data_IF_525766117818
#
_entry.id   IF_525766117818
#
_cell.length_a   1.000
_cell.length_b   1.000
_cell.length_c   1.000
_cell.angle_alpha   90.00
_cell.angle_beta   90.00
_cell.angle_gamma   90.00
#
_symmetry.space_group_name_H-M   'P 1'
#
loop_
_entity.id
_entity.type
_entity.pdbx_description
1 polymer ?
#
# COMPACT_ATOMS: atom_id res chain seq x y z
N UNK A 1 -11.59 -6.32 20.68
CA UNK A 1 -11.98 -6.21 19.50
C UNK A 1 -11.21 -4.66 19.41
N UNK A 2 -10.73 -4.45 18.16
CA UNK A 2 -9.88 -3.91 18.01
C UNK A 2 -9.93 -1.91 17.82
N UNK A 3 -8.84 -1.59 18.45
CA UNK A 3 -9.49 -0.02 18.70
C UNK A 3 -9.08 0.95 16.91
N UNK A 4 -8.51 -0.15 15.73
CA UNK A 4 -7.79 0.70 15.21
C UNK A 4 -8.26 -0.49 14.14
N UNK A 5 -8.51 -0.09 13.11
CA UNK A 5 -8.49 -1.11 11.76
C UNK A 5 -7.59 -0.35 10.32
N UNK A 6 -6.29 -0.98 10.10
CA UNK A 6 -5.15 0.24 8.83
C UNK A 6 -5.22 -1.11 7.96
N UNK A 7 -5.34 -0.59 6.90
CA UNK A 7 -5.56 -1.03 5.48
C UNK A 7 -4.35 -0.33 4.39
N UNK A 8 -3.68 -1.91 3.67
CA UNK A 8 -2.82 -1.23 2.29
C UNK A 8 -4.41 -0.86 1.42
N UNK A 9 -3.97 0.02 0.51
CA UNK A 9 -4.32 0.70 -0.68
C UNK A 9 -4.66 -0.30 -1.72
N UNK A 10 -3.53 -0.38 -2.32
CA UNK A 10 -3.43 -1.12 -3.75
C UNK A 10 -3.62 -2.56 -3.77
N UNK A 11 -4.66 -3.40 -4.29
CA UNK A 11 -4.85 -5.11 -3.93
C UNK A 11 -5.60 -5.21 -2.70
N UNK A 12 -6.38 -4.34 -1.71
CA UNK A 12 -6.65 -4.52 -0.81
C UNK A 12 -7.87 -3.25 -0.80
N UNK A 13 -7.90 -2.31 -0.81
CA UNK A 13 -9.26 -1.33 -0.98
C UNK A 13 -9.52 -1.30 -2.81
N UNK A 14 -8.40 -1.44 -3.46
CA UNK A 14 -8.63 -1.07 -5.07
C UNK A 14 -7.82 -1.87 -5.66
N UNK A 15 -8.07 -1.95 -7.26
CA UNK A 15 -7.17 -2.96 -7.81
C UNK A 15 -6.05 -2.69 -8.13
N UNK A 16 -4.79 -3.13 -8.34
CA UNK A 16 -3.34 -3.01 -8.50
C UNK A 16 -3.32 -2.04 -9.85
N UNK A 17 -2.57 -1.44 -10.04
CA UNK A 17 -2.27 -0.79 -11.54
C UNK A 17 -1.15 -2.08 -12.04
N UNK A 18 -1.77 -1.91 -13.27
CA UNK A 18 -1.08 -3.06 -14.24
C UNK A 18 0.82 -2.82 -14.47
N UNK A 19 1.37 -3.45 -14.14
CA UNK A 19 3.09 -3.91 -14.32
C UNK A 19 3.49 -2.79 -15.83
N UNK A 20 2.57 -2.98 -16.95
CA UNK A 20 2.83 -2.20 -17.62
C UNK A 20 2.58 -0.95 -17.94
N UNK A 21 1.22 -0.31 -17.57
CA UNK A 21 1.42 1.04 -17.09
C UNK A 21 2.27 1.87 -15.82
N UNK A 22 2.85 0.75 -15.12
CA UNK A 22 3.91 1.53 -14.48
C UNK A 22 5.48 1.31 -15.04
N UNK A 23 5.64 0.83 -15.76
CA UNK A 23 7.01 0.73 -16.55
C UNK A 23 7.13 1.30 -17.52
N UNK A 24 5.36 1.58 -18.57
CA UNK A 24 5.45 2.82 -19.17
C UNK A 24 6.02 4.53 -18.41
N UNK A 25 5.63 4.49 -17.13
CA UNK A 25 5.48 5.65 -16.43
C UNK A 25 7.13 5.54 -15.90
N UNK A 26 7.53 4.73 -15.85
CA UNK A 26 9.27 4.72 -15.23
C UNK A 26 10.10 5.10 -16.90
N UNK A 27 9.80 4.60 -17.81
CA UNK A 27 10.22 4.61 -18.99
C UNK A 27 10.41 6.34 -19.36
N UNK A 28 8.98 6.93 -19.44
CA UNK A 28 8.45 8.48 -19.59
C UNK A 28 9.47 9.38 -18.41
N UNK A 29 9.56 8.77 -17.19
CA UNK A 29 10.33 9.39 -16.61
C UNK A 29 12.14 9.42 -16.56
N UNK A 30 12.89 8.54 -17.47
CA UNK A 30 13.93 8.62 -17.87
C UNK A 30 14.34 9.75 -18.89
N UNK A 31 13.07 9.20 -20.15
CA UNK A 31 13.11 10.26 -21.62
C UNK A 31 13.04 11.78 -20.68
N UNK A 32 12.61 11.80 -19.90
CA UNK A 32 11.74 13.24 -19.23
C UNK A 32 13.14 14.13 -18.83
N UNK A 33 14.19 13.15 -18.56
CA UNK A 33 15.66 13.65 -18.17
C UNK A 33 16.76 13.41 -19.09
N UNK A 34 16.01 13.34 -20.59
CA UNK A 34 16.82 13.42 -21.59
C UNK A 34 17.92 11.90 -21.60
N UNK A 35 16.92 10.97 -21.25
CA UNK A 35 17.74 9.04 -21.04
C UNK A 35 16.85 8.57 -22.43
N UNK A 36 16.74 8.29 -23.65
CA UNK A 36 16.31 8.22 -24.73
C UNK A 36 15.52 6.80 -25.23
N UNK A 37 17.31 5.71 -24.07
CA UNK A 37 16.81 5.14 -24.37
C UNK A 37 17.40 3.63 -23.59
N UNK A 38 16.83 4.00 -22.06
CA UNK A 38 17.33 3.31 -21.13
C UNK A 38 17.32 1.31 -20.84
N UNK A 39 17.84 1.26 -20.27
CA UNK A 39 18.16 -0.23 -19.82
C UNK A 39 16.85 -1.15 -19.47
N UNK A 40 16.19 -2.04 -20.37
CA UNK A 40 14.80 -2.19 -19.93
C UNK A 40 14.89 -3.05 -18.24
N UNK A 41 16.03 -3.06 -18.01
CA UNK A 41 15.71 -3.98 -16.47
C UNK A 41 16.21 -2.53 -15.38
N UNK A 42 16.77 -1.67 -15.98
CA UNK A 42 16.65 -0.21 -14.75
C UNK A 42 14.96 -0.18 -14.70
N UNK A 43 14.65 -0.18 -16.13
CA UNK A 43 12.83 0.25 -16.22
C UNK A 43 11.95 -0.14 -15.59
N UNK A 44 12.34 -1.60 -15.27
CA UNK A 44 11.69 -2.53 -14.79
C UNK A 44 11.70 -2.55 -13.18
N UNK A 45 13.05 -2.24 -12.75
CA UNK A 45 13.49 -2.23 -11.53
C UNK A 45 12.85 -0.60 -10.73
N UNK A 46 12.84 -0.02 -11.46
CA UNK A 46 12.34 1.43 -10.98
C UNK A 46 10.57 1.45 -11.02
N UNK A 47 10.17 0.66 -11.83
CA UNK A 47 8.56 0.39 -12.41
C UNK A 47 8.09 0.42 -10.80
N UNK A 48 8.62 -0.86 -10.13
CA UNK A 48 7.97 -1.39 -8.64
C UNK A 48 8.66 -1.04 -7.81
N UNK A 49 9.55 -0.12 -7.49
CA UNK A 49 10.27 0.36 -6.56
C UNK A 49 11.74 -0.57 -6.14
N UNK A 50 12.62 0.46 -6.23
CA UNK A 50 13.97 0.34 -5.94
C UNK A 50 14.40 0.30 -4.50
N UNK A 51 15.80 0.25 -4.00
CA UNK A 51 16.31 0.43 -2.81
C UNK A 51 17.46 1.75 -3.27
N UNK A 52 17.58 2.50 -2.23
CA UNK A 52 18.46 3.67 -2.33
C UNK A 52 19.95 3.52 -2.92
N UNK A 53 20.82 2.32 -2.77
CA UNK A 53 22.02 1.95 -3.36
C UNK A 53 21.67 1.75 -4.61
N UNK A 54 20.30 0.70 -5.20
CA UNK A 54 20.27 0.70 -6.25
C UNK A 54 19.86 0.94 -7.24
N UNK A 55 18.93 3.05 -6.91
CA UNK A 55 18.64 3.63 -7.34
C UNK A 55 19.99 4.93 -7.65
N UNK A 56 20.50 4.88 -6.85
CA UNK A 56 22.20 5.09 -6.92
C UNK A 56 22.84 5.34 -8.03
N UNK A 57 23.39 3.45 -8.21
CA UNK A 57 23.91 2.34 -9.49
C UNK A 57 23.32 3.38 -10.49
N UNK A 58 21.99 2.94 -10.50
CA UNK A 58 21.21 3.66 -12.26
C UNK A 58 21.17 5.10 -12.06
N UNK A 59 21.52 5.99 -11.54
CA UNK A 59 21.08 7.34 -11.73
C UNK A 59 22.90 7.45 -12.10
N UNK A 60 23.93 6.93 -11.62
CA UNK A 60 25.04 6.81 -11.55
C UNK A 60 25.41 6.62 -13.53
N UNK A 61 25.23 5.43 -13.62
CA UNK A 61 25.34 5.04 -14.83
C UNK A 61 24.62 5.78 -16.12
N UNK A 62 23.51 6.75 -15.75
CA UNK A 62 23.03 7.73 -16.63
C UNK A 62 23.57 9.04 -16.35
N UNK A 63 24.37 9.47 -15.48
CA UNK A 63 24.66 10.87 -15.18
C UNK A 63 23.43 11.49 -14.89
N UNK A 64 22.63 11.25 -14.35
CA UNK A 64 21.50 11.32 -13.69
C UNK A 64 21.37 12.10 -12.01
N UNK A 65 20.72 12.96 -11.73
CA UNK A 65 21.06 12.90 -9.74
C UNK A 65 19.66 12.56 -9.39
N UNK A 66 19.84 11.62 -8.38
CA UNK A 66 19.25 10.67 -7.56
C UNK A 66 18.06 11.56 -7.54
N UNK A 67 17.50 12.22 -6.52
CA UNK A 67 16.82 13.24 -6.18
C UNK A 67 15.92 14.02 -7.69
N UNK A 68 16.43 14.30 -8.28
CA UNK A 68 15.63 14.79 -9.72
C UNK A 68 14.70 13.42 -10.02
N UNK A 69 15.81 12.33 -10.33
CA UNK A 69 14.79 11.38 -11.07
C UNK A 69 14.20 10.68 -10.15
N UNK A 70 13.98 10.87 -8.59
CA UNK A 70 13.58 9.61 -8.26
C UNK A 70 11.95 10.44 -7.96
N UNK A 71 12.11 12.05 -8.13
CA UNK A 71 10.93 12.92 -7.99
C UNK A 71 9.82 12.83 -9.20
N UNK A 72 10.96 12.52 -10.33
CA UNK A 72 10.35 12.57 -11.66
C UNK A 72 9.73 11.30 -11.95
N UNK A 73 10.32 10.21 -11.60
CA UNK A 73 9.08 8.85 -11.25
C UNK A 73 8.54 9.06 -10.91
N UNK A 74 8.13 9.30 -9.11
CA UNK A 74 7.22 9.28 -8.36
C UNK A 74 5.88 10.10 -9.37
N UNK A 75 6.19 11.02 -10.24
CA UNK A 75 5.41 12.53 -10.40
C UNK A 75 4.47 11.42 -11.59
N UNK A 76 5.29 10.84 -12.39
CA UNK A 76 4.94 10.37 -13.75
C UNK A 76 4.34 8.74 -13.41
N UNK A 77 4.65 8.44 -12.10
CA UNK A 77 3.65 6.82 -12.11
C UNK A 77 2.26 7.09 -10.88
N UNK A 78 2.68 8.50 -10.46
CA UNK A 78 1.38 8.99 -9.98
C UNK A 78 0.52 9.52 -10.70
N UNK A 79 0.49 10.38 -12.09
CA UNK A 79 0.04 10.60 -12.80
C UNK A 79 -0.55 9.44 -13.59
N UNK A 80 -0.23 8.21 -13.96
CA UNK A 80 -0.25 7.23 -14.92
C UNK A 80 -1.32 5.89 -13.82
N UNK A 81 -1.37 6.20 -12.61
CA UNK A 81 -2.34 5.37 -11.87
C UNK A 81 -3.70 6.10 -11.51
N UNK A 82 -3.23 7.57 -11.48
CA UNK A 82 -4.64 7.95 -11.63
C UNK A 82 -5.16 8.56 -12.81
N UNK A 83 -4.65 8.22 -13.79
CA UNK A 83 -5.41 8.06 -15.55
C UNK A 83 -5.91 6.91 -15.17
N UNK A 84 -5.15 5.36 -15.18
CA UNK A 84 -6.11 4.53 -14.43
C UNK A 84 -7.28 4.15 -13.76
N UNK A 85 -7.34 5.02 -13.17
CA UNK A 85 -8.51 5.26 -11.87
C UNK A 85 -9.57 5.84 -12.87
N UNK A 86 -9.63 7.15 -13.43
CA UNK A 86 -9.88 7.86 -13.97
C UNK A 86 -10.58 7.00 -15.37
N UNK A 87 -10.04 5.74 -16.10
CA UNK A 87 -10.54 5.14 -17.42
C UNK A 87 -10.93 3.67 -16.62
N UNK A 88 -11.18 3.55 -15.32
CA UNK A 88 -11.89 2.64 -14.88
C UNK A 88 -11.26 1.21 -15.14
N UNK A 89 -9.66 1.61 -15.21
CA UNK A 89 -8.57 0.74 -15.32
C UNK A 89 -8.50 -0.39 -13.86
N UNK A 90 -8.32 0.77 -12.81
CA UNK A 90 -8.51 0.64 -11.19
C UNK A 90 -9.62 1.37 -10.53
N UNK A 91 -10.38 0.14 -10.11
CA UNK A 91 -11.68 0.52 -9.07
C UNK A 91 -11.61 -0.49 -7.77
N UNK A 92 -12.16 -0.04 -6.95
CA UNK A 92 -12.64 -0.33 -5.68
C UNK A 92 -12.96 -2.07 -5.82
N UNK A 93 -12.50 -2.41 -4.66
CA UNK A 93 -13.13 -3.96 -4.56
C UNK A 93 -14.83 -3.92 -4.35
N UNK A 94 -15.15 -5.25 -4.81
CA UNK A 94 -17.10 -4.77 -4.78
C UNK A 94 -17.26 -4.76 -3.48
N UNK A 95 -16.67 -5.15 -2.62
CA UNK A 95 -16.99 -5.41 -1.22
C UNK A 95 -16.32 -4.46 -0.09
N UNK A 96 -16.02 -3.12 -0.95
CA UNK A 96 -15.39 -2.06 -0.10
C UNK A 96 -16.72 -1.34 0.68
N UNK A 97 -17.82 -1.92 0.53
CA UNK A 97 -18.66 -0.87 1.14
C UNK A 97 -19.25 -1.45 2.39
N UNK A 98 -18.45 -2.62 3.12
CA UNK A 98 -18.10 -3.44 3.85
C UNK A 98 -17.27 -2.65 5.24
N UNK A 99 -16.64 -1.59 5.31
CA UNK A 99 -15.50 -0.66 5.59
C UNK A 99 -16.81 0.05 6.66
N UNK A 100 -18.27 0.18 6.26
CA UNK A 100 -18.77 0.94 7.47
C UNK A 100 -19.56 -0.18 8.37
N UNK A 101 -19.24 -0.85 8.21
CA UNK A 101 -19.87 -2.25 9.43
C UNK A 101 -18.47 -2.59 10.54
N UNK A 102 -17.31 -2.20 10.16
CA UNK A 102 -16.50 -2.31 11.12
C UNK A 102 -16.66 -0.69 12.68
N UNK A 103 -16.24 -1.48 13.73
CA UNK A 103 -16.21 -0.63 14.76
C UNK A 103 -15.19 -0.34 15.30
N UNK A 104 -14.45 0.35 14.78
CA UNK A 104 -12.97 0.69 15.06
C UNK A 104 -12.85 2.08 14.13
N UNK A 105 -11.56 2.83 14.28
CA UNK A 105 -11.00 3.51 13.72
C UNK A 105 -10.22 3.53 12.67
N UNK A 106 -10.84 4.29 11.32
CA UNK A 106 -9.67 3.23 10.09
C UNK A 106 -8.98 3.90 9.62
N UNK A 107 -7.50 3.29 9.31
CA UNK A 107 -6.14 4.22 8.97
C UNK A 107 -5.95 3.65 7.44
N UNK A 108 -4.55 3.94 6.34
CA UNK A 108 -4.04 3.49 5.44
C UNK A 108 -2.87 4.15 5.51
N UNK A 109 -2.65 2.87 5.17
CA UNK A 109 -0.88 3.01 4.96
C UNK A 109 -0.58 2.35 3.66
N UNK A 110 0.10 3.18 2.78
CA UNK A 110 0.54 2.92 1.45
C UNK A 110 1.90 2.54 1.06
N UNK A 111 2.43 2.03 0.36
CA UNK A 111 3.97 1.95 -0.20
C UNK A 111 3.86 2.75 -1.23
N UNK A 112 2.74 3.26 -1.60
CA UNK A 112 2.41 4.27 -2.78
C UNK A 112 2.70 5.81 -2.60
N UNK A 113 3.11 6.71 -3.65
CA UNK A 113 3.15 8.16 -3.33
C UNK A 113 2.01 8.81 -2.83
N UNK A 114 2.13 9.88 -1.22
CA UNK A 114 0.83 10.15 -1.13
C UNK A 114 -0.39 10.70 -1.42
N UNK A 115 0.52 11.81 -2.74
CA UNK A 115 -0.20 12.31 -3.65
C UNK A 115 -1.13 10.75 -4.88
N UNK A 116 -0.86 10.03 -5.05
CA UNK A 116 -1.19 9.03 -5.70
C UNK A 116 -2.69 8.70 -4.50
N UNK A 117 -2.26 8.26 -3.33
CA UNK A 117 -3.13 8.03 -2.57
C UNK A 117 -4.39 8.74 -2.09
N UNK A 118 -4.55 9.83 -2.07
CA UNK A 118 -5.25 11.05 -1.84
C UNK A 118 -6.20 10.93 -2.92
N UNK A 119 -5.50 11.40 -4.05
CA UNK A 119 -6.17 11.61 -5.73
C UNK A 119 -6.81 10.17 -5.92
N UNK A 120 -6.79 8.94 -5.29
CA UNK A 120 -7.33 7.68 -5.77
C UNK A 120 -8.93 7.61 -4.30
N UNK A 121 -8.69 8.00 -3.36
CA UNK A 121 -9.87 8.13 -2.07
C UNK A 121 -10.51 9.40 -2.60
N UNK A 122 -10.08 10.05 -3.14
CA UNK A 122 -10.88 11.34 -3.83
C UNK A 122 -11.66 10.93 -4.90
N UNK A 123 -10.98 10.29 -5.86
CA UNK A 123 -11.96 9.57 -7.26
C UNK A 123 -12.99 8.93 -7.44
N UNK A 124 -12.96 8.05 -5.45
CA UNK A 124 -13.85 6.83 -5.35
C UNK A 124 -14.71 7.44 -4.47
N UNK A 125 -14.49 8.37 -3.84
CA UNK A 125 -15.58 8.98 -2.71
C UNK A 125 -14.82 8.09 -1.32
N UNK A 126 -13.52 7.64 -1.11
CA UNK A 126 -13.13 6.92 -0.12
C UNK A 126 -12.90 7.77 1.22
N UNK A 127 -12.15 8.92 1.07
CA UNK A 127 -11.25 10.03 1.52
C UNK A 127 -11.87 9.83 3.21
N UNK A 128 -13.80 10.33 2.81
CA UNK A 128 -14.43 10.51 4.19
C UNK A 128 -14.50 9.24 5.22
N UNK A 129 -14.06 8.07 4.97
CA UNK A 129 -14.15 6.52 5.59
C UNK A 129 -12.84 6.58 6.69
N UNK A 130 -11.95 7.28 6.15
CA UNK A 130 -10.68 7.05 6.95
C UNK A 130 -10.03 8.67 8.00
N UNK A 131 -9.94 8.28 8.72
CA UNK A 131 -9.37 9.10 9.63
C UNK A 131 -7.92 9.94 9.35
N UNK A 132 -6.90 8.98 9.00
CA UNK A 132 -5.47 9.28 8.39
C UNK A 132 -4.96 8.32 7.54
N UNK A 133 -4.76 9.14 6.27
CA UNK A 133 -3.92 8.13 5.08
C UNK A 133 -2.13 8.03 5.03
N UNK A 134 -1.55 7.61 4.99
CA UNK A 134 -0.28 7.77 4.69
C UNK A 134 0.40 7.28 3.55
N UNK A 135 0.30 7.70 2.87
CA UNK A 135 1.40 7.47 1.48
C UNK A 135 2.95 7.53 1.55
N UNK A 136 3.62 7.33 0.87
CA UNK A 136 5.01 7.74 1.06
C UNK A 136 5.18 9.41 0.35
N UNK A 137 6.21 9.86 0.96
CA UNK A 137 6.49 11.21 0.38
C UNK A 137 7.15 10.92 -0.53
N UNK A 138 7.42 11.96 -1.70
CA UNK A 138 8.23 12.34 -2.91
C UNK A 138 9.86 12.38 -2.69
N UNK A 139 10.40 11.54 -1.99
CA UNK A 139 12.22 11.47 -1.51
C UNK A 139 12.80 10.10 -1.80
N UNK A 140 14.02 9.98 -1.34
CA UNK A 140 14.52 8.85 -1.36
C UNK A 140 14.61 8.17 -0.10
N UNK A 141 14.79 9.42 1.22
CA UNK A 141 14.60 8.63 2.52
C UNK A 141 13.48 7.84 2.52
N UNK A 142 12.00 8.24 2.03
CA UNK A 142 10.87 7.71 2.03
C UNK A 142 11.17 5.93 1.28
N UNK A 143 12.26 6.13 0.30
CA UNK A 143 12.57 4.17 0.14
C UNK A 143 12.45 3.32 1.12
N UNK A 144 13.38 3.52 2.25
CA UNK A 144 13.81 3.08 3.63
C UNK A 144 12.87 2.77 4.42
N UNK A 145 11.56 3.57 4.57
CA UNK A 145 10.44 3.97 5.38
C UNK A 145 9.10 3.07 4.59
N UNK A 146 9.35 2.14 3.73
CA UNK A 146 7.97 1.59 3.20
C UNK A 146 8.03 -0.02 3.48
N UNK A 147 7.20 -0.22 3.49
CA UNK A 147 6.55 -1.67 4.16
C UNK A 147 8.01 -2.58 3.60
N UNK A 148 8.71 -3.30 4.07
CA UNK A 148 8.15 -3.75 5.47
C UNK A 148 8.57 -3.09 6.89
N UNK A 149 9.47 -2.03 6.92
CA UNK A 149 9.46 -1.11 8.11
C UNK A 149 7.85 -0.42 8.12
N UNK A 150 7.88 -0.69 9.91
CA UNK A 150 6.75 -0.01 10.62
C UNK A 150 6.24 1.30 10.83
N UNK A 151 7.18 2.24 10.07
CA UNK A 151 7.61 3.51 10.20
C UNK A 151 6.00 3.98 9.77
N UNK A 152 5.44 3.99 8.54
CA UNK A 152 3.97 4.75 8.67
C UNK A 152 2.61 4.17 9.07
N UNK A 153 3.00 2.92 9.84
CA UNK A 153 2.03 2.09 10.57
C UNK A 153 2.36 2.48 12.04
N UNK A 154 3.21 2.59 12.61
CA UNK A 154 3.49 3.47 14.39
C UNK A 154 2.94 4.94 14.05
N UNK A 155 2.82 5.63 13.18
CA UNK A 155 1.98 6.84 12.89
C UNK A 155 0.70 6.97 12.28
N UNK A 156 0.53 5.72 12.04
CA UNK A 156 -0.86 6.00 12.33
C UNK A 156 -1.80 5.60 13.48
N UNK A 157 -1.10 4.35 14.09
CA UNK A 157 -1.47 3.93 15.57
C UNK A 157 -1.17 5.21 16.61
N UNK A 158 -0.25 5.87 16.27
CA UNK A 158 -0.08 7.60 17.15
C UNK A 158 -1.21 8.59 17.11
N UNK A 159 -1.80 8.59 15.53
CA UNK A 159 -2.53 9.76 15.15
C UNK A 159 -3.82 8.71 15.64
N UNK A 160 -3.88 7.66 15.75
CA UNK A 160 -5.64 7.50 15.95
C UNK A 160 -5.77 6.93 17.58
N UNK A 161 -4.64 7.40 18.09
CA UNK A 161 -4.61 6.52 19.50
C UNK A 161 -4.58 5.35 19.90
N UNK A 162 -4.63 4.24 18.70
CA UNK A 162 -5.26 2.80 19.01
C UNK A 162 -3.98 2.20 19.92
N UNK A 163 -4.02 1.71 21.17
CA UNK A 163 -3.60 0.44 21.86
C UNK A 163 -3.52 -0.92 21.36
N UNK A 164 -4.79 -1.10 19.94
CA UNK A 164 -4.68 -2.58 19.67
C UNK A 164 -5.36 -2.33 18.11
N UNK A 165 -4.50 -3.15 17.44
CA UNK A 165 -4.99 -2.84 15.84
C UNK A 165 -4.47 -3.98 14.73
N UNK A 166 -5.23 -3.80 14.02
CA UNK A 166 -4.85 -4.98 12.76
C UNK A 166 -4.56 -4.33 11.72
N UNK A 167 -3.52 -4.68 10.90
CA UNK A 167 -2.90 -4.13 9.51
C UNK A 167 -3.60 -5.25 8.66
N UNK A 168 -3.94 -5.04 7.71
CA UNK A 168 -5.09 -5.61 6.44
C UNK A 168 -3.81 -5.02 4.93
N UNK A 169 -3.12 -6.06 4.48
CA UNK A 169 -2.42 -6.70 3.45
C UNK A 169 -2.43 -7.30 2.46
N UNK A 170 -2.00 -7.24 1.34
CA UNK A 170 -2.10 -8.64 0.18
C UNK A 170 -0.63 -9.04 0.07
N UNK A 171 -0.22 -8.43 0.46
CA UNK A 171 1.54 -8.46 0.57
C UNK A 171 2.23 -8.93 1.38
N UNK A 172 3.33 -9.87 1.62
CA UNK A 172 4.16 -10.53 2.68
C UNK A 172 4.87 -9.30 3.35
N UNK A 173 4.98 -8.27 2.60
CA UNK A 173 6.18 -7.03 3.28
C UNK A 173 4.62 -6.27 3.90
N UNK A 174 3.67 -6.23 3.72
CA UNK A 174 2.15 -5.74 4.87
C UNK A 174 2.31 -6.85 6.53
N UNK A 175 2.58 -8.03 6.40
CA UNK A 175 2.51 -8.87 7.06
C UNK A 175 3.45 -8.44 8.06
N UNK A 176 4.93 -8.40 7.91
CA UNK A 176 6.05 -8.40 8.47
C UNK A 176 6.26 -6.76 8.51
N UNK A 177 5.64 -5.93 7.78
CA UNK A 177 5.42 -4.57 8.47
C UNK A 177 4.63 -4.76 10.26
N UNK A 178 3.19 -5.12 10.03
CA UNK A 178 2.59 -5.57 11.23
C UNK A 178 3.44 -5.94 12.17
N UNK A 179 3.99 -6.81 11.87
CA UNK A 179 4.88 -7.93 13.15
C UNK A 179 5.78 -6.82 13.85
N UNK A 180 6.56 -6.21 12.49
CA UNK A 180 7.62 -5.22 12.76
C UNK A 180 6.52 -4.05 13.74
N UNK A 181 5.85 -3.63 13.87
CA UNK A 181 4.79 -2.76 14.42
C UNK A 181 3.92 -3.16 15.56
N UNK A 182 4.49 -4.64 15.57
CA UNK A 182 3.95 -5.47 17.46
C UNK A 182 1.91 -5.33 16.61
N UNK A 183 1.67 -5.60 15.89
CA UNK A 183 0.14 -5.35 16.00
C UNK A 183 -0.59 -6.99 14.94
N UNK A 184 -1.46 -7.22 15.04
CA UNK A 184 -2.31 -8.18 14.40
C UNK A 184 -2.29 -8.10 13.00
N UNK A 185 -1.77 -9.18 11.78
CA UNK A 185 -1.96 -8.51 10.62
C UNK A 185 -3.31 -9.01 10.06
N UNK A 186 -4.06 -9.45 8.70
CA UNK A 186 -4.80 -9.97 8.13
C UNK A 186 -4.05 -9.99 6.67
N UNK A 187 -4.00 -11.17 5.96
CA UNK A 187 -3.36 -11.37 4.74
C UNK A 187 -4.92 -11.45 4.25
N UNK A 188 -4.88 -10.62 3.28
CA UNK A 188 -6.42 -10.55 2.08
C UNK A 188 -6.09 -11.58 0.90
N UNK A 189 -6.48 -12.85 0.44
CA UNK A 189 -6.28 -13.63 -0.69
C UNK A 189 -7.01 -12.97 -1.78
N UNK A 190 -7.15 -11.67 -2.01
CA UNK A 190 -7.65 -11.41 -3.69
C UNK A 190 -7.07 -12.42 -4.42
N UNK A 191 -7.90 -12.14 -6.13
CA UNK A 191 -7.91 -13.26 -6.67
C UNK A 191 -6.37 -13.38 -7.34
N UNK A 192 -5.65 -12.34 -7.23
CA UNK A 192 -4.26 -12.01 -7.68
C UNK A 192 -3.28 -12.37 -6.96
N UNK A 193 -3.67 -13.52 -5.41
CA UNK A 193 -2.90 -13.41 -4.23
C UNK A 193 -3.48 -15.07 -3.93
N UNK A 194 -4.60 -15.64 -4.54
CA UNK A 194 -5.21 -17.16 -3.88
C UNK A 194 -4.18 -17.86 -4.25
N UNK A 195 -2.78 -17.93 -4.45
CA UNK A 195 -1.95 -19.40 -4.92
C UNK A 195 -0.66 -18.76 -4.35
N UNK A 196 -0.50 -17.42 -3.33
CA UNK A 196 0.85 -17.01 -3.06
C UNK A 196 1.28 -17.91 -1.95
N UNK A 197 2.27 -18.73 -1.66
CA UNK A 197 2.71 -19.04 -0.39
C UNK A 197 3.52 -17.78 0.57
N UNK A 198 3.34 -17.83 1.82
CA UNK A 198 3.72 -16.50 2.55
C UNK A 198 5.28 -17.45 3.43
N UNK A 199 6.11 -16.71 3.08
CA UNK A 199 7.23 -17.13 4.13
C UNK A 199 7.20 -16.88 5.67
N UNK A 200 6.17 -15.33 5.92
CA UNK A 200 5.72 -15.24 7.13
C UNK A 200 4.56 -15.92 7.12
N UNK A 201 4.01 -16.19 8.58
CA UNK A 201 2.62 -16.41 9.36
C UNK A 201 2.02 -14.90 9.56
N UNK A 202 0.74 -14.26 8.83
CA UNK A 202 -0.35 -13.76 9.19
C UNK A 202 -1.14 -14.20 10.81
N UNK A 203 -1.48 -13.35 11.29
CA UNK A 203 -2.20 -13.67 12.61
C UNK A 203 -3.72 -14.03 11.76
N UNK A 204 -4.49 -13.77 10.72
CA UNK A 204 -5.44 -14.25 10.28
C UNK A 204 -4.96 -14.19 8.58
N UNK A 205 -5.97 -15.32 8.02
CA UNK A 205 -5.73 -14.98 6.74
C UNK A 205 -7.68 -14.88 5.99
N UNK A 206 -8.06 -13.89 5.05
CA UNK A 206 -8.72 -13.78 4.79
C UNK A 206 -9.34 -13.45 3.37
N UNK A 207 -10.73 -14.11 3.09
CA UNK A 207 -10.99 -14.19 1.31
C UNK A 207 -11.37 -12.85 1.05
N UNK A 208 -12.07 -12.24 1.87
CA UNK A 208 -12.43 -10.56 1.20
C UNK A 208 -12.44 -10.00 2.66
N UNK A 209 -13.24 -8.57 2.74
CA UNK A 209 -13.53 -7.60 3.91
C UNK A 209 -14.93 -8.01 4.42
N UNK A 210 -15.60 -8.98 4.06
CA UNK A 210 -16.84 -9.13 4.99
C UNK A 210 -15.87 -10.63 6.27
N UNK A 211 -15.11 -11.25 5.93
CA UNK A 211 -14.29 -11.68 6.41
C UNK A 211 -14.30 -10.75 7.96
N UNK A 212 -13.45 -10.16 7.82
CA UNK A 212 -12.90 -8.86 8.66
C UNK A 212 -13.70 -8.37 9.44
N UNK A 213 -15.04 -8.30 8.89
CA UNK A 213 -16.30 -7.64 10.26
C UNK A 213 -16.62 -8.93 11.14
N UNK A 214 -16.24 -10.05 10.66
CA UNK A 214 -16.60 -11.32 11.51
C UNK A 214 -15.61 -11.20 12.54
N UNK A 215 -13.89 -10.94 12.25
CA UNK A 215 -12.94 -10.70 13.19
C UNK A 215 -13.14 -9.72 14.23
N UNK A 216 -13.32 -8.45 13.51
CA UNK A 216 -13.45 -7.18 14.08
C UNK A 216 -14.71 -7.17 15.09
N UNK A 217 -15.91 -7.79 14.76
CA UNK A 217 -17.05 -8.01 15.35
C UNK A 217 -17.53 -8.64 16.68
N UNK A 218 -16.63 -9.62 17.09
CA UNK A 218 -16.45 -10.77 17.95
C UNK A 218 -16.19 -9.60 19.10
N UNK A 219 -16.96 -9.32 20.11
CA UNK A 219 -16.65 -9.27 21.53
C UNK A 219 -15.95 -10.31 22.08
N UNK A 220 -15.15 -10.55 22.81
CA UNK A 220 -14.29 -11.82 23.37
C UNK A 220 -15.32 -12.63 24.01
N UNK A 221 -15.31 -13.67 23.34
CA UNK A 221 -15.94 -14.86 24.34
C UNK A 221 -15.73 -14.88 25.61
N UNK A 222 -17.14 -14.34 26.74
CA UNK A 222 -16.01 -14.72 27.98
C UNK A 222 -16.21 -16.79 28.34
N UNK A 223 -15.04 -16.95 29.14
CA UNK A 223 -14.66 -18.14 29.27
C UNK A 223 -15.70 -18.78 29.89
N UNK A 224 -16.67 -18.02 30.55
CA UNK A 224 -17.34 -18.46 31.49
C UNK A 224 -18.92 -18.73 31.00
N UNK A 225 -19.11 -18.45 30.30
CA UNK A 225 -20.70 -18.98 29.86
C UNK A 225 -20.75 -20.22 29.21
N UNK A 226 -20.29 -21.17 30.08
CA UNK A 226 -20.73 -22.40 29.58
C UNK A 226 -20.97 -23.36 31.32
N UNK A 227 -22.53 -22.97 31.33
CA UNK A 227 -23.26 -23.46 31.87
C UNK A 227 -24.52 -24.55 31.31
#
# INVERSE_FOLDING_TARGET
MYDAVVFDNDGVLVGRTSFDTLREAAWDAFVSLGVDDPDLIHVDDVAVGVNPATLTDICERYEMDPAEFWRVRDETASAAQIAAARKGQKTPYDDIDTLRHLDASLGIVSSNQQATVDAILDHFGLAGQFEVAYGREPSIASLSRKKPSPYYLERVLEDLDAETAIFVGDNESDVRAADNAGIDSAFIRRPHRRHIELSCQPTYEIADLHDLVSICGRAPVDPDESI
#
